data_IF_291933448183
#
_entry.id   IF_291933448183
#
_cell.length_a   1.000
_cell.length_b   1.000
_cell.length_c   1.000
_cell.angle_alpha   90.00
_cell.angle_beta   90.00
_cell.angle_gamma   90.00
#
_symmetry.space_group_name_H-M   'P 1'
#
loop_
_entity.id
_entity.type
_entity.pdbx_description
1 polymer ?
#
# COMPACT_ATOMS: atom_id res chain seq x y z
N UNK A 1 7.75 23.63 12.90
CA UNK A 1 7.29 22.13 12.61
C UNK A 1 6.07 22.00 11.74
N UNK A 2 6.10 21.30 11.20
CA UNK A 2 5.02 21.15 10.11
C UNK A 2 4.08 20.15 10.88
N UNK A 3 2.61 20.46 10.43
CA UNK A 3 1.93 19.08 11.60
C UNK A 3 1.69 17.99 10.00
N UNK A 4 1.90 16.64 10.84
CA UNK A 4 1.39 15.24 10.04
C UNK A 4 -0.06 15.22 10.70
N UNK A 5 -0.35 14.54 8.91
CA UNK A 5 -1.47 14.16 9.02
C UNK A 5 -1.76 12.35 8.30
N UNK A 6 -3.08 11.64 8.51
CA UNK A 6 -3.44 10.22 7.62
C UNK A 6 -4.54 10.81 6.98
N UNK A 7 -4.13 10.50 5.49
CA UNK A 7 -5.21 10.77 4.56
C UNK A 7 -5.89 9.56 4.12
N UNK A 8 -5.66 8.79 4.27
CA UNK A 8 -6.41 7.44 4.01
C UNK A 8 -5.71 6.05 4.26
N UNK A 9 -6.26 4.83 4.35
CA UNK A 9 -6.03 4.19 4.83
C UNK A 9 -6.74 2.75 3.68
N UNK A 10 -5.60 1.93 3.44
CA UNK A 10 -5.94 0.54 2.35
C UNK A 10 -5.43 -0.30 3.10
N UNK A 11 -5.96 -1.81 3.02
CA UNK A 11 -4.96 -2.23 2.74
C UNK A 11 -5.75 -4.10 2.23
N UNK A 12 -5.03 -5.35 1.84
CA UNK A 12 -5.27 -6.70 1.83
C UNK A 12 -5.91 -7.16 2.72
N UNK A 13 -6.84 -8.12 2.34
CA UNK A 13 -7.35 -9.44 2.99
C UNK A 13 -6.28 -10.14 3.58
N UNK A 14 -6.11 -10.39 5.20
CA UNK A 14 -5.94 -11.43 5.66
C UNK A 14 -5.42 -13.08 5.03
N UNK A 15 -4.22 -13.30 4.59
CA UNK A 15 -4.40 -14.82 3.88
C UNK A 15 -4.37 -15.78 5.67
N UNK A 16 -4.86 -17.21 5.26
CA UNK A 16 -3.99 -18.35 6.20
C UNK A 16 -3.20 -18.58 5.55
N UNK A 17 -2.37 -19.60 6.33
CA UNK A 17 -0.90 -19.80 6.06
C UNK A 17 -1.10 -20.71 5.31
N UNK A 18 -0.80 -20.94 3.98
CA UNK A 18 -1.15 -22.01 2.46
C UNK A 18 -2.47 -21.90 2.30
N UNK A 19 -3.08 -20.91 2.11
CA UNK A 19 -4.53 -20.17 1.80
C UNK A 19 -4.40 -19.08 0.70
N UNK A 20 -5.18 -18.09 0.17
CA UNK A 20 -5.57 -17.63 -0.97
C UNK A 20 -4.08 -16.61 -1.87
N UNK A 21 -3.77 -15.93 -0.85
CA UNK A 21 -2.21 -15.68 -0.79
C UNK A 21 -1.33 -16.41 -0.98
N UNK A 22 -0.69 -17.50 -0.51
CA UNK A 22 0.52 -18.03 -0.11
C UNK A 22 0.95 -18.13 -2.05
N UNK A 23 0.65 -17.80 -2.97
CA UNK A 23 0.86 -17.98 -4.09
C UNK A 23 1.22 -16.85 -4.59
N UNK A 24 1.17 -15.51 -3.89
CA UNK A 24 1.03 -14.25 -4.00
C UNK A 24 2.39 -13.97 -3.78
N UNK A 25 3.36 -13.07 -4.70
CA UNK A 25 4.58 -13.06 -3.91
C UNK A 25 4.43 -11.72 -3.35
N UNK A 26 5.19 -11.30 -1.82
CA UNK A 26 5.30 -10.46 -1.17
C UNK A 26 5.37 -9.08 -2.01
N UNK A 27 5.95 -8.39 -2.67
CA UNK A 27 6.06 -7.75 -3.24
C UNK A 27 4.74 -6.98 -4.07
N UNK A 28 4.79 -8.04 -4.77
CA UNK A 28 3.18 -7.81 -5.16
C UNK A 28 2.09 -7.94 -4.47
N UNK A 29 1.94 -8.45 -3.59
CA UNK A 29 0.75 -8.25 -2.12
C UNK A 29 0.95 -6.97 -1.72
N UNK A 30 2.35 -6.12 -1.45
CA UNK A 30 2.19 -4.69 -1.40
C UNK A 30 1.89 -3.61 -1.66
N UNK A 31 2.39 -4.15 -3.59
CA UNK A 31 1.75 -3.14 -4.17
C UNK A 31 0.18 -2.84 -4.57
N UNK A 32 -0.67 -3.73 -4.35
CA UNK A 32 -2.20 -4.02 -4.10
C UNK A 32 -2.67 -2.56 -3.41
N UNK A 33 -2.33 -2.41 -2.23
CA UNK A 33 -2.97 -1.13 -1.44
C UNK A 33 -2.23 -0.05 -1.97
N UNK A 34 -0.77 0.11 -2.53
CA UNK A 34 -0.29 1.05 -3.20
C UNK A 34 -1.12 2.12 -4.07
N UNK A 35 -1.51 0.97 -5.28
CA UNK A 35 -2.26 0.93 -6.71
C UNK A 35 -3.76 1.69 -6.01
N UNK A 36 -4.37 1.04 -4.91
CA UNK A 36 -5.46 1.34 -4.44
C UNK A 36 -5.69 2.83 -3.78
N UNK A 37 -4.70 3.12 -2.88
CA UNK A 37 -4.38 4.71 -2.99
C UNK A 37 -4.44 5.78 -4.05
N UNK A 38 -3.51 5.55 -4.81
CA UNK A 38 -3.72 6.06 -6.14
C UNK A 38 -4.71 6.50 -6.68
N UNK A 39 -4.95 4.97 -6.83
CA UNK A 39 -6.74 4.77 -7.69
C UNK A 39 -8.13 5.61 -6.80
N UNK A 40 -7.36 5.93 -5.85
CA UNK A 40 -8.77 6.63 -4.94
C UNK A 40 -8.48 8.11 -4.94
N UNK A 41 -7.45 8.58 -5.16
CA UNK A 41 -6.90 9.88 -5.10
C UNK A 41 -6.54 10.18 -6.66
N UNK A 42 -7.12 10.13 -7.44
CA UNK A 42 -7.10 10.59 -9.23
C UNK A 42 -6.03 11.91 -9.34
N UNK A 43 -6.57 12.51 -8.54
CA UNK A 43 -5.46 13.82 -8.41
C UNK A 43 -4.55 13.98 -7.89
N UNK A 44 -4.15 13.12 -7.60
CA UNK A 44 -2.33 13.17 -6.61
C UNK A 44 -1.48 12.92 -8.04
N UNK A 45 -0.59 13.55 -8.14
CA UNK A 45 0.73 13.01 -9.37
C UNK A 45 1.56 12.33 -8.44
N UNK A 46 1.67 10.86 -8.55
CA UNK A 46 2.43 9.99 -8.59
C UNK A 46 4.26 10.90 -8.10
N UNK A 47 4.68 11.62 -9.07
CA UNK A 47 5.81 12.19 -8.68
C UNK A 47 6.09 13.23 -7.65
N UNK A 48 5.01 13.53 -6.74
CA UNK A 48 5.17 13.90 -5.29
C UNK A 48 4.98 13.02 -3.88
N UNK A 49 5.57 12.04 -4.62
CA UNK A 49 5.48 11.12 -3.78
C UNK A 49 7.25 10.72 -3.29
N UNK A 50 7.64 11.90 -1.78
CA UNK A 50 9.04 11.70 -1.63
C UNK A 50 9.96 10.16 -0.84
N UNK A 51 9.13 9.52 -0.26
CA UNK A 51 9.40 8.64 0.12
C UNK A 51 8.11 7.30 0.31
N UNK A 52 9.01 6.20 -0.03
CA UNK A 52 7.93 4.87 -0.03
C UNK A 52 8.59 4.28 1.34
N UNK A 53 7.69 3.82 2.71
CA UNK A 53 8.47 3.16 3.55
C UNK A 53 7.61 1.77 3.60
N UNK A 54 7.72 0.83 3.99
CA UNK A 54 7.49 -0.58 3.95
C UNK A 54 8.38 -1.77 4.86
N UNK A 55 7.52 -2.38 5.73
CA UNK A 55 8.35 -2.71 6.79
C UNK A 55 8.18 -4.77 6.39
N UNK A 56 9.40 -5.53 5.97
CA UNK A 56 9.12 -6.50 5.56
C UNK A 56 9.84 -7.89 6.69
N UNK A 57 9.74 -8.45 7.38
CA UNK A 57 10.13 -9.45 8.37
C UNK A 57 10.74 -10.60 7.63
#
# INVERSE_FOLDING_TARGET
MNEAYIIDAVRTPIGKFGGSLSGVRTDDLATIPIIELLRRHPSLDPARIDDVILGCA
#
